data_IF_656692790489
#
_entry.id   IF_656692790489
#
_cell.length_a   1.000
_cell.length_b   1.000
_cell.length_c   1.000
_cell.angle_alpha   90.00
_cell.angle_beta   90.00
_cell.angle_gamma   90.00
#
_symmetry.space_group_name_H-M   'P 1'
#
loop_
_entity.id
_entity.type
_entity.pdbx_description
1 polymer ?
#
# COMPACT_ATOMS: atom_id res chain seq x y z
N UNK A 1 1.56 -2.12 -21.81
CA UNK A 1 0.64 -1.96 -20.87
C UNK A 1 0.23 -3.69 -19.69
N UNK A 2 1.09 -4.00 -18.89
CA UNK A 2 0.76 -5.23 -18.05
C UNK A 2 -0.73 -5.25 -17.68
N UNK A 3 -1.77 -6.11 -17.50
CA UNK A 3 -3.52 -5.77 -17.40
C UNK A 3 -3.10 -5.71 -15.82
N UNK A 4 -4.00 -4.74 -15.54
CA UNK A 4 -4.32 -4.68 -13.89
C UNK A 4 -4.97 -5.76 -13.68
N UNK A 5 -4.77 -6.89 -12.43
CA UNK A 5 -4.54 -8.04 -11.72
C UNK A 5 -5.68 -7.42 -10.78
N UNK A 6 -6.81 -8.12 -11.40
CA UNK A 6 -8.15 -8.51 -10.08
C UNK A 6 -7.75 -9.56 -9.07
N UNK A 7 -7.34 -8.99 -7.77
CA UNK A 7 -7.12 -9.50 -6.77
C UNK A 7 -8.88 -10.48 -6.35
N UNK A 8 -8.98 -11.55 -6.04
CA UNK A 8 -9.73 -12.35 -5.28
C UNK A 8 -9.90 -11.89 -3.75
N UNK A 9 -11.28 -11.73 -3.33
CA UNK A 9 -11.64 -11.06 -2.33
C UNK A 9 -10.53 -12.15 -1.01
N UNK A 10 -9.95 -13.24 -1.09
CA UNK A 10 -9.71 -14.06 -0.20
C UNK A 10 -8.20 -13.48 -0.54
N UNK A 11 -7.46 -13.30 -1.44
CA UNK A 11 -6.26 -13.03 -1.67
C UNK A 11 -5.83 -11.47 -0.73
N UNK A 12 -7.26 -10.64 -0.70
CA UNK A 12 -7.26 -8.94 -0.34
C UNK A 12 -7.18 -9.55 0.55
N UNK A 13 -7.98 -10.12 1.65
CA UNK A 13 -8.47 -10.54 2.61
C UNK A 13 -7.09 -11.10 3.67
N UNK A 14 -6.20 -12.35 2.70
CA UNK A 14 -5.15 -12.49 3.52
C UNK A 14 -3.77 -10.86 3.51
N UNK A 15 -4.01 -10.56 2.46
CA UNK A 15 -2.88 -9.12 2.57
C UNK A 15 -3.59 -8.22 3.70
N UNK A 16 -4.85 -7.87 3.90
CA UNK A 16 -4.83 -7.34 5.16
C UNK A 16 -4.77 -7.78 6.27
N UNK A 17 -5.34 -8.94 6.75
CA UNK A 17 -4.80 -10.02 8.15
C UNK A 17 -3.24 -9.87 8.68
N UNK A 18 -2.29 -10.37 7.02
CA UNK A 18 -1.04 -10.12 7.73
C UNK A 18 -0.34 -8.63 8.10
N UNK A 19 -1.47 -7.83 7.57
CA UNK A 19 -0.98 -6.46 7.98
C UNK A 19 -2.12 -5.67 9.14
N UNK A 20 -2.61 -6.53 9.73
CA UNK A 20 -3.50 -6.22 10.79
C UNK A 20 -4.73 -5.45 10.51
N UNK A 21 -4.86 -5.53 9.41
CA UNK A 21 -6.38 -4.83 8.87
C UNK A 21 -5.83 -3.02 8.87
N UNK A 22 -5.01 -2.78 8.86
CA UNK A 22 -4.13 -1.18 8.87
C UNK A 22 -3.49 -0.78 7.42
N UNK A 23 -3.83 0.35 6.85
CA UNK A 23 -3.38 1.40 5.87
C UNK A 23 -1.98 1.17 5.89
N UNK A 24 -1.30 0.27 5.01
CA UNK A 24 0.41 0.55 4.97
C UNK A 24 0.68 1.85 5.28
N UNK A 25 0.20 3.12 4.39
CA UNK A 25 0.46 4.22 4.19
C UNK A 25 0.21 5.19 5.60
N UNK A 26 -0.91 5.52 5.92
CA UNK A 26 -2.29 6.19 6.57
C UNK A 26 -2.53 5.88 8.03
N UNK A 27 -1.59 4.30 8.34
CA UNK A 27 -2.21 2.94 9.43
C UNK A 27 -3.79 3.85 9.92
N UNK A 28 -4.09 3.85 9.36
CA UNK A 28 -5.77 3.94 9.41
C UNK A 28 -6.51 2.30 9.22
N UNK A 29 -7.40 1.83 9.70
CA UNK A 29 -7.56 0.81 10.11
C UNK A 29 -8.55 0.66 9.08
N UNK A 30 -8.73 -0.88 7.90
CA UNK A 30 -8.96 -0.69 6.97
C UNK A 30 -10.51 -1.81 7.23
N UNK A 31 -11.41 -1.72 6.66
CA UNK A 31 -12.23 -3.01 6.70
C UNK A 31 -12.00 -3.71 5.06
N UNK A 32 -12.77 -4.64 4.46
CA UNK A 32 -12.35 -5.36 3.30
C UNK A 32 -12.79 -4.79 1.96
N UNK A 33 -13.89 -3.81 2.35
CA UNK A 33 -14.88 -2.94 1.67
C UNK A 33 -14.10 -1.97 0.97
N UNK A 34 -13.17 -1.41 2.38
CA UNK A 34 -12.26 -0.04 1.73
C UNK A 34 -10.86 -0.19 1.97
N UNK A 35 -10.50 -1.40 2.12
CA UNK A 35 -8.80 -1.60 1.51
C UNK A 35 -8.77 -1.59 -0.24
N UNK A 36 -8.00 -1.41 -0.73
CA UNK A 36 -6.98 -1.50 -1.01
C UNK A 36 -6.06 -2.24 -1.64
N UNK A 37 -5.57 -2.72 -2.68
CA UNK A 37 -3.95 -3.81 -2.43
C UNK A 37 -3.40 -2.84 -3.82
N UNK A 38 -2.13 -2.30 -3.34
CA UNK A 38 -1.08 -1.16 -3.74
C UNK A 38 -0.24 -2.17 -4.09
N UNK A 39 0.48 -1.88 -5.02
CA UNK A 39 2.12 -2.26 -5.58
C UNK A 39 3.42 -1.20 -4.35
N UNK A 40 3.54 -1.35 -3.62
CA UNK A 40 5.16 -0.91 -2.95
C UNK A 40 6.07 0.12 -4.18
N UNK A 41 6.35 -0.94 -5.19
CA UNK A 41 7.02 -0.39 -6.36
C UNK A 41 5.88 -0.61 -7.58
N UNK A 42 5.87 0.28 -7.79
CA UNK A 42 5.11 0.23 -9.12
C UNK A 42 5.43 -0.56 -10.41
N UNK A 43 4.61 -1.28 -11.04
CA UNK A 43 4.73 -2.13 -12.14
C UNK A 43 5.65 -1.28 -13.07
N UNK A 44 5.69 0.23 -13.15
CA UNK A 44 5.80 0.94 -14.46
C UNK A 44 7.73 1.41 -14.17
N UNK A 45 7.99 0.99 -12.64
CA UNK A 45 9.53 0.94 -12.16
C UNK A 45 10.05 -0.10 -11.84
N UNK A 46 9.16 -1.70 -12.06
CA UNK A 46 10.13 -3.02 -12.40
C UNK A 46 9.35 -3.51 -11.38
N UNK A 47 8.31 -3.25 -10.51
CA UNK A 47 7.65 -3.40 -9.64
C UNK A 47 6.76 -4.67 -10.17
N UNK A 48 6.67 -6.32 -8.95
CA UNK A 48 5.85 -7.16 -9.10
C UNK A 48 4.79 -7.54 -8.72
N UNK A 49 4.09 -8.66 -9.14
CA UNK A 49 2.78 -8.75 -8.32
C UNK A 49 3.09 -10.14 -7.10
N UNK A 50 3.95 -10.12 -6.76
CA UNK A 50 4.74 -10.92 -5.65
C UNK A 50 4.03 -10.20 -4.84
N UNK A 51 4.11 -10.95 -3.29
CA UNK A 51 2.87 -10.94 -2.00
C UNK A 51 3.85 -9.61 -1.64
N UNK A 52 5.11 -10.11 -1.29
CA UNK A 52 5.96 -8.79 -0.95
C UNK A 52 5.94 -7.70 -1.08
N UNK A 53 5.39 -7.37 -2.36
CA UNK A 53 5.69 -6.42 -3.41
C UNK A 53 3.85 -5.30 -3.11
N UNK A 54 3.33 -6.21 -1.95
CA UNK A 54 1.68 -5.99 -2.30
C UNK A 54 1.35 -5.52 -0.64
N UNK A 55 0.29 -4.42 -0.58
CA UNK A 55 0.06 -3.53 0.39
C UNK A 55 -1.22 -3.04 0.80
N UNK A 56 -1.62 -3.29 1.91
CA UNK A 56 -3.24 -3.06 1.97
C UNK A 56 -3.09 -1.37 2.04
N UNK A 57 -3.82 -0.79 1.00
CA UNK A 57 -4.15 0.69 1.39
C UNK A 57 -5.43 1.04 1.18
N UNK A 58 -5.65 2.21 2.15
CA UNK A 58 -6.70 3.09 1.73
C UNK A 58 -7.38 3.86 -0.18
N UNK A 59 -8.30 3.70 -0.45
CA UNK A 59 -8.43 4.12 -1.50
C UNK A 59 -8.33 6.23 -1.92
N UNK A 60 -8.05 6.65 -0.31
CA UNK A 60 -7.54 8.05 -0.80
C UNK A 60 -5.78 7.94 -0.52
N UNK A 61 -5.07 6.98 0.01
CA UNK A 61 -3.33 7.09 -0.01
C UNK A 61 -3.43 6.50 -1.86
N UNK A 62 -3.56 5.24 -1.81
CA UNK A 62 -3.74 4.58 -3.04
C UNK A 62 -3.82 5.40 -4.02
N UNK A 63 -5.00 6.06 -4.43
CA UNK A 63 -5.13 7.37 -5.32
C UNK A 63 -4.22 8.31 -5.56
N UNK A 64 -4.32 8.75 -4.20
CA UNK A 64 -2.52 10.11 -4.09
C UNK A 64 -1.34 9.47 -4.75
N UNK A 65 -1.13 7.96 -4.69
CA UNK A 65 0.21 7.41 -4.59
C UNK A 65 0.35 7.90 -6.46
N UNK A 66 -0.76 7.11 -6.74
CA UNK A 66 -0.90 6.82 -8.39
C UNK A 66 0.71 6.18 -8.77
N UNK A 67 1.11 6.60 -9.76
CA UNK A 67 2.73 6.07 -10.30
C UNK A 67 3.78 6.27 -9.72
N UNK A 68 3.59 6.94 -8.48
CA UNK A 68 4.88 7.22 -7.78
C UNK A 68 4.97 6.00 -6.80
N UNK A 69 6.14 6.06 -6.25
CA UNK A 69 6.72 4.91 -4.85
C UNK A 69 5.70 5.29 -3.47
N UNK A 70 4.77 6.30 -3.86
CA UNK A 70 4.86 7.13 -2.37
C UNK A 70 3.54 7.81 -2.52
N UNK A 71 2.26 8.30 -1.35
CA UNK A 71 1.03 9.14 -1.59
C UNK A 71 1.66 10.06 -1.47
N UNK A 72 0.86 10.94 -2.79
CA UNK A 72 1.37 12.41 -2.46
C UNK A 72 0.71 13.47 -1.60
N UNK A 73 0.08 13.03 -0.63
CA UNK A 73 -0.72 14.26 0.46
C UNK A 73 -0.98 12.95 1.73
N UNK A 74 -0.48 13.28 2.99
CA UNK A 74 -0.15 12.59 3.38
C UNK A 74 -0.50 13.33 5.18
N UNK A 75 -1.64 12.49 5.73
CA UNK A 75 -2.31 13.01 6.63
C UNK A 75 -2.72 11.60 7.48
N UNK A 76 -1.67 11.30 8.19
CA UNK A 76 -2.00 9.64 9.82
C UNK A 76 -3.46 10.24 9.99
N UNK A 77 -3.87 9.53 10.83
CA UNK A 77 -5.27 9.34 11.48
C UNK A 77 -5.76 10.59 12.59
N UNK A 78 -4.63 11.60 12.74
CA UNK A 78 -4.54 12.61 13.85
C UNK A 78 -4.50 13.59 13.24
N UNK A 79 -4.28 13.50 11.75
CA UNK A 79 -3.94 15.02 10.96
C UNK A 79 -2.37 15.29 10.92
N UNK A 80 -1.91 14.10 11.30
CA UNK A 80 -0.31 15.17 10.95
C UNK A 80 0.36 14.56 9.91
N UNK A 81 1.23 15.54 9.26
CA UNK A 81 1.58 15.07 8.21
C UNK A 81 2.99 14.10 8.32
N UNK A 82 2.32 12.83 7.59
CA UNK A 82 3.33 11.42 7.59
C UNK A 82 4.89 12.27 6.55
N UNK A 83 6.47 12.31 7.31
CA UNK A 83 7.41 12.67 6.49
C UNK A 83 7.43 11.68 5.35
N UNK A 84 8.06 11.98 4.16
CA UNK A 84 8.56 11.45 3.23
C UNK A 84 9.29 10.70 3.34
N UNK A 85 10.55 10.93 4.50
CA UNK A 85 11.26 9.79 5.26
C UNK A 85 10.91 8.08 6.16
N UNK A 86 9.41 8.46 6.25
CA UNK A 86 9.22 7.51 7.12
C UNK A 86 7.96 6.61 5.98
N UNK A 87 7.91 6.75 4.99
CA UNK A 87 7.36 6.17 3.73
C UNK A 87 8.69 5.24 3.19
N UNK A 88 9.47 6.58 2.95
CA UNK A 88 10.98 5.49 2.28
C UNK A 88 11.16 4.41 3.26
N UNK A 89 11.65 4.73 4.05
CA UNK A 89 11.88 3.69 5.47
C UNK A 89 10.66 2.50 5.48
N UNK A 90 9.42 2.83 5.65
CA UNK A 90 8.46 1.45 5.60
C UNK A 90 8.49 0.59 3.87
N UNK A 91 8.55 1.53 2.70
CA UNK A 91 8.75 1.13 1.75
C UNK A 91 10.27 0.13 1.62
N UNK A 92 11.57 0.55 2.10
CA UNK A 92 13.06 -0.50 2.43
C UNK A 92 12.47 -1.16 3.20
N UNK A 93 11.95 -1.17 4.45
CA UNK A 93 11.67 -2.24 5.46
C UNK A 93 10.78 -3.10 5.07
N UNK A 94 10.08 -3.13 4.25
CA UNK A 94 8.82 -4.22 3.39
C UNK A 94 9.67 -4.35 2.00
N UNK A 95 10.91 -3.77 1.17
CA UNK A 95 11.86 -4.26 0.01
C UNK A 95 12.89 -5.22 1.15
N UNK A 96 13.02 -4.86 2.06
CA UNK A 96 14.52 -5.97 3.05
C UNK A 96 13.58 -6.64 4.00
N UNK A 97 12.62 -7.42 3.92
CA UNK A 97 11.99 -8.23 4.61
C UNK A 97 11.59 -9.74 3.60
N UNK A 98 12.72 -10.32 3.07
CA UNK A 98 12.64 -11.75 2.40
C UNK A 98 13.23 -12.37 3.17
#
# INVERSE_FOLDING_TARGET
MTPRRTFSIEEQERILATHGYWCHYCKRALSLEKATTDHIVPLSAGGTHAFSNLVPACRSCNGSKGSSQAPKTRRDRRGNALRERDIRRAVRAAALGA
#
